data_IF_931010865795
#
_entry.id   IF_931010865795
#
_cell.length_a   1.000
_cell.length_b   1.000
_cell.length_c   1.000
_cell.angle_alpha   90.00
_cell.angle_beta   90.00
_cell.angle_gamma   90.00
#
_symmetry.space_group_name_H-M   'P 1'
#
loop_
_entity.id
_entity.type
_entity.pdbx_description
1 polymer ?
#
# COMPACT_ATOMS: atom_id res chain seq x y z
N UNK A 1 28.40 1.19 23.82
CA UNK A 1 27.45 1.18 22.91
C UNK A 1 25.88 1.59 23.22
N UNK A 2 25.84 3.26 22.49
CA UNK A 2 24.49 3.77 22.93
C UNK A 2 23.74 2.92 22.55
N UNK A 3 22.54 2.74 23.56
CA UNK A 3 21.23 1.61 23.13
C UNK A 3 19.91 2.58 23.42
N UNK A 4 19.04 2.95 22.29
CA UNK A 4 18.18 3.71 22.71
C UNK A 4 17.32 2.58 22.42
N UNK A 5 16.43 2.84 24.22
CA UNK A 5 15.35 1.97 25.32
C UNK A 5 13.89 1.49 23.49
N UNK A 6 13.64 0.58 23.80
CA UNK A 6 12.48 0.30 23.25
C UNK A 6 11.06 1.28 23.01
N UNK A 7 11.08 1.86 24.24
CA UNK A 7 9.77 2.67 24.34
C UNK A 7 10.12 4.30 23.61
N UNK A 8 11.55 4.44 23.17
CA UNK A 8 11.66 5.41 22.51
C UNK A 8 12.24 5.79 21.34
N UNK A 9 12.66 3.99 20.63
CA UNK A 9 12.28 4.00 19.54
C UNK A 9 10.81 3.90 19.01
N UNK A 10 9.28 3.20 19.97
CA UNK A 10 8.74 3.54 19.22
C UNK A 10 7.94 4.60 19.35
N UNK A 11 8.43 5.80 20.31
CA UNK A 11 7.56 6.67 20.55
C UNK A 11 7.74 7.58 19.35
N UNK A 12 8.88 7.79 18.80
CA UNK A 12 9.74 8.50 17.75
C UNK A 12 9.51 8.14 16.60
N UNK A 13 8.90 6.55 16.59
CA UNK A 13 8.74 5.95 14.67
C UNK A 13 6.84 6.18 14.92
N UNK A 14 6.34 6.16 15.75
CA UNK A 14 4.87 5.89 15.68
C UNK A 14 4.60 7.73 14.93
N UNK A 15 3.33 7.21 14.04
CA UNK A 15 2.76 8.57 13.50
C UNK A 15 2.24 9.70 14.44
N UNK A 16 2.71 11.03 13.99
CA UNK A 16 3.06 12.05 14.12
C UNK A 16 3.19 12.81 13.33
N UNK A 17 3.58 14.15 13.31
CA UNK A 17 4.17 15.40 12.16
C UNK A 17 5.24 15.53 12.44
N UNK A 18 6.35 15.57 11.39
CA UNK A 18 7.57 15.41 11.56
C UNK A 18 7.93 16.74 10.38
N UNK A 19 9.19 17.49 10.54
CA UNK A 19 9.49 18.11 9.71
C UNK A 19 10.09 17.70 8.31
N UNK A 20 9.85 17.53 7.36
CA UNK A 20 10.11 17.22 6.17
C UNK A 20 10.55 18.09 5.22
N UNK A 21 11.77 17.65 4.45
CA UNK A 21 11.88 18.45 3.03
C UNK A 21 10.87 18.31 1.88
N UNK A 22 9.87 19.10 1.81
CA UNK A 22 9.37 19.15 0.42
C UNK A 22 9.82 19.64 -0.87
N UNK A 23 9.97 19.15 -1.81
CA UNK A 23 10.24 19.31 -3.20
C UNK A 23 8.78 20.68 -3.78
N UNK A 24 9.77 22.12 -3.93
CA UNK A 24 8.28 23.02 -4.38
C UNK A 24 8.02 22.31 -5.71
N UNK A 25 8.59 21.54 -6.63
CA UNK A 25 8.07 21.11 -7.95
C UNK A 25 6.54 20.62 -7.62
N UNK A 26 7.28 19.63 -6.80
CA UNK A 26 5.88 18.35 -6.52
C UNK A 26 4.60 19.13 -5.76
N UNK A 27 4.79 19.89 -5.16
CA UNK A 27 3.57 21.03 -4.61
C UNK A 27 2.89 21.78 -5.68
N UNK A 28 3.68 22.40 -6.58
CA UNK A 28 3.30 23.20 -7.85
C UNK A 28 4.06 23.38 -9.12
N UNK A 29 3.16 21.60 -9.63
CA UNK A 29 3.62 21.22 -10.43
C UNK A 29 3.56 22.06 -12.22
N UNK A 30 2.17 23.13 -11.78
CA UNK A 30 2.12 23.84 -12.89
C UNK A 30 3.28 25.15 -13.35
N UNK A 31 4.19 25.48 -12.01
CA UNK A 31 4.78 26.44 -11.78
C UNK A 31 6.19 25.86 -13.16
N UNK A 32 6.63 25.60 -14.35
CA UNK A 32 7.47 24.78 -15.11
C UNK A 32 8.64 25.76 -14.97
N UNK A 33 7.77 27.45 -15.34
CA UNK A 33 8.97 28.01 -16.01
C UNK A 33 9.53 28.80 -15.53
N UNK A 34 9.83 28.55 -13.52
CA UNK A 34 10.27 29.15 -12.38
C UNK A 34 11.45 28.10 -12.17
N UNK A 35 13.09 28.35 -11.76
CA UNK A 35 13.62 27.79 -10.85
C UNK A 35 13.19 28.39 -9.70
N UNK A 36 13.02 27.48 -8.52
CA UNK A 36 13.10 27.74 -7.23
C UNK A 36 14.58 28.04 -6.50
N UNK A 37 14.57 28.91 -4.98
CA UNK A 37 15.28 28.71 -4.16
C UNK A 37 14.93 29.24 -3.37
N UNK A 38 14.91 28.19 -2.23
CA UNK A 38 15.30 27.08 -1.96
C UNK A 38 14.89 26.07 -3.14
N UNK A 39 14.92 24.84 -3.70
CA UNK A 39 14.24 24.37 -4.20
C UNK A 39 13.38 23.24 -3.60
N UNK A 40 13.49 23.40 -2.01
CA UNK A 40 12.51 22.31 -1.45
C UNK A 40 12.40 23.48 0.02
N UNK A 41 11.27 23.16 0.61
CA UNK A 41 10.88 23.90 2.19
C UNK A 41 10.90 23.14 3.49
N UNK A 42 10.94 23.25 4.38
CA UNK A 42 10.67 22.74 5.68
C UNK A 42 9.14 22.64 5.57
N UNK A 43 8.58 21.66 5.55
CA UNK A 43 7.16 21.19 6.31
C UNK A 43 6.77 20.39 6.85
N UNK A 44 6.00 20.48 8.36
CA UNK A 44 4.86 19.93 8.65
C UNK A 44 4.29 18.47 8.52
N UNK A 45 4.95 17.50 7.68
CA UNK A 45 3.93 16.09 7.25
C UNK A 45 3.94 15.38 8.15
N UNK A 46 2.79 14.28 8.32
CA UNK A 46 2.56 13.29 8.89
C UNK A 46 3.50 11.71 8.17
N UNK A 47 4.38 11.44 8.93
CA UNK A 47 5.26 10.29 8.53
C UNK A 47 5.22 9.30 10.49
N UNK A 48 5.43 8.43 9.85
CA UNK A 48 5.51 7.45 11.23
C UNK A 48 4.95 5.76 10.66
N UNK A 49 5.01 4.94 11.61
CA UNK A 49 4.80 3.52 11.50
C UNK A 49 3.41 3.82 12.17
N UNK A 50 2.26 3.05 11.86
CA UNK A 50 1.36 2.39 12.66
C UNK A 50 1.79 0.86 13.36
N UNK A 51 0.58 0.67 14.37
CA UNK A 51 0.80 -0.79 14.92
C UNK A 51 0.42 -1.56 14.00
N UNK A 52 -0.45 -1.48 12.86
CA UNK A 52 -0.87 -2.75 12.16
C UNK A 52 -0.36 -2.05 10.25
N UNK A 53 -0.21 -2.78 9.66
CA UNK A 53 0.54 -2.56 8.54
C UNK A 53 -0.82 -2.03 7.67
N UNK A 54 -2.01 -3.25 7.99
CA UNK A 54 -3.32 -2.02 7.32
C UNK A 54 -3.73 -0.82 7.52
N UNK A 55 -3.02 -0.27 8.24
CA UNK A 55 -3.36 1.51 8.91
C UNK A 55 -2.15 2.11 8.09
N UNK A 56 -2.50 2.98 7.82
CA UNK A 56 -1.17 4.51 7.11
C UNK A 56 -1.61 6.34 8.02
N UNK A 57 -0.71 6.60 7.94
CA UNK A 57 -0.74 7.36 8.64
C UNK A 57 -0.79 8.43 7.89
N UNK A 58 -1.83 8.95 8.43
CA UNK A 58 -2.73 10.39 7.42
C UNK A 58 -3.05 11.35 8.21
N UNK A 59 -3.23 13.06 7.73
CA UNK A 59 -3.51 14.18 8.44
C UNK A 59 -4.61 13.68 8.39
N UNK A 60 -5.18 14.63 9.54
CA UNK A 60 -6.50 14.67 10.15
C UNK A 60 -6.84 16.42 9.84
N UNK A 61 -5.60 16.93 10.56
CA UNK A 61 -6.12 18.52 10.26
C UNK A 61 -4.99 18.97 9.94
N UNK A 62 -5.44 19.90 9.18
CA UNK A 62 -3.79 20.90 7.72
C UNK A 62 -4.59 22.41 7.98
N UNK A 63 -3.11 23.02 7.79
CA UNK A 63 -3.30 24.28 7.78
C UNK A 63 -2.24 24.87 6.30
N UNK A 64 -2.56 25.63 5.72
CA UNK A 64 -1.50 26.70 4.95
C UNK A 64 -0.64 27.70 6.05
N UNK A 65 0.39 27.61 4.86
CA UNK A 65 1.86 28.32 5.90
C UNK A 65 2.62 28.75 4.44
N UNK A 66 2.60 30.38 4.26
CA UNK A 66 3.03 31.13 3.38
C UNK A 66 4.57 31.13 3.79
N UNK A 67 5.49 31.30 2.87
CA UNK A 67 6.89 31.27 2.86
C UNK A 67 7.32 32.06 1.55
N UNK A 68 8.83 32.82 2.02
CA UNK A 68 9.37 33.57 0.51
C UNK A 68 10.25 32.67 0.19
N UNK A 69 9.69 32.54 -1.17
CA UNK A 69 10.64 31.64 -2.01
C UNK A 69 11.48 32.80 -3.11
N UNK A 70 12.57 32.11 -3.52
CA UNK A 70 13.50 33.56 -4.82
C UNK A 70 12.83 32.22 -5.97
N UNK A 71 12.06 33.23 -6.60
CA UNK A 71 11.63 32.51 -8.12
C UNK A 71 12.46 33.39 -9.06
N UNK A 72 13.09 32.45 -9.84
CA UNK A 72 14.23 32.64 -11.41
C UNK A 72 13.70 32.15 -12.30
N UNK A 73 13.51 33.29 -13.39
CA UNK A 73 12.75 32.97 -14.25
C UNK A 73 14.31 33.40 -15.38
N UNK A 74 14.71 32.32 -16.40
CA UNK A 74 15.99 32.07 -17.12
C UNK A 74 16.01 33.03 -17.69
N UNK A 75 17.15 34.18 -18.07
CA UNK A 75 17.75 35.39 -18.52
C UNK A 75 15.97 36.20 -18.44
N UNK A 76 15.76 36.33 -17.73
CA UNK A 76 14.48 37.58 -17.88
C UNK A 76 14.39 38.48 -16.29
N UNK A 77 14.37 37.70 -15.07
CA UNK A 77 14.31 38.45 -13.38
C UNK A 77 14.26 37.28 -12.46
N UNK A 78 14.52 37.71 -11.55
CA UNK A 78 14.50 36.97 -10.40
C UNK A 78 13.69 37.87 -8.93
N UNK A 79 12.94 37.27 -8.45
CA UNK A 79 12.13 37.90 -7.27
C UNK A 79 11.65 37.18 -5.99
N UNK A 80 11.18 37.86 -5.22
CA UNK A 80 11.25 37.39 -3.72
C UNK A 80 9.64 37.25 -3.93
N UNK A 81 8.77 35.83 -4.09
CA UNK A 81 7.37 36.02 -3.60
C UNK A 81 7.09 34.96 -3.09
N UNK A 82 6.21 35.35 -2.33
CA UNK A 82 5.18 34.64 -1.56
C UNK A 82 4.54 33.29 -1.89
N UNK A 83 4.85 32.38 -1.38
CA UNK A 83 4.51 30.74 -1.80
C UNK A 83 3.09 30.57 -0.47
N UNK A 84 2.12 29.84 -1.09
CA UNK A 84 1.60 28.41 0.40
C UNK A 84 1.87 27.59 0.32
N UNK A 85 1.86 26.76 1.58
CA UNK A 85 1.88 25.22 1.42
C UNK A 85 0.99 24.49 2.75
N UNK A 86 0.70 23.19 2.22
CA UNK A 86 0.34 22.83 3.17
C UNK A 86 1.05 22.05 3.98
N UNK A 87 0.76 22.01 5.21
CA UNK A 87 1.01 21.75 6.32
C UNK A 87 0.46 20.83 7.53
N UNK A 88 0.43 19.68 7.75
CA UNK A 88 -0.17 19.03 8.84
C UNK A 88 -0.32 19.40 10.34
N UNK A 89 -1.48 19.33 11.04
CA UNK A 89 -1.16 20.01 12.29
C UNK A 89 -1.66 18.77 13.49
N UNK A 90 -1.84 17.82 12.69
CA UNK A 90 -2.27 16.71 13.52
C UNK A 90 -2.75 15.23 12.50
N UNK A 91 -2.34 14.30 13.20
CA UNK A 91 -1.81 13.02 12.09
C UNK A 91 -2.13 12.08 12.75
N UNK A 92 -3.03 10.89 12.77
CA UNK A 92 -4.00 9.45 12.82
C UNK A 92 -3.45 8.69 12.22
N UNK A 93 -3.56 7.09 12.65
CA UNK A 93 -3.40 5.72 12.10
C UNK A 93 -5.43 5.07 11.19
N UNK A 94 -5.13 5.74 10.14
CA UNK A 94 -6.50 5.47 9.52
C UNK A 94 -6.37 3.71 8.55
N UNK A 95 -7.24 3.17 8.45
CA UNK A 95 -7.70 1.93 7.52
C UNK A 95 -7.15 2.31 6.11
N UNK A 96 -5.92 1.45 5.33
CA UNK A 96 -5.80 1.76 4.26
C UNK A 96 -7.00 1.97 3.18
N UNK A 97 -7.25 2.51 2.26
CA UNK A 97 -8.61 2.58 1.35
C UNK A 97 -7.99 1.13 0.18
N UNK A 98 -8.73 0.38 0.20
CA UNK A 98 -8.20 -1.01 -0.85
C UNK A 98 -8.31 -0.12 -2.01
N UNK A 99 -7.08 -0.19 -2.77
CA UNK A 99 -7.08 0.26 -3.75
C UNK A 99 -6.97 -0.74 -4.82
N UNK A 100 -8.84 -0.94 -5.00
CA UNK A 100 -9.26 -2.24 -5.84
C UNK A 100 -8.15 -2.06 -7.20
N UNK A 101 -6.88 -3.13 -7.54
CA UNK A 101 -6.51 -2.39 -8.90
C UNK A 101 -7.51 -2.43 -10.08
N UNK A 102 -7.29 -1.57 -10.64
CA UNK A 102 -8.41 -1.67 -11.96
C UNK A 102 -8.01 -2.62 -12.46
N UNK A 103 -8.54 -4.22 -12.50
CA UNK A 103 -8.77 -5.11 -13.20
C UNK A 103 -9.36 -4.36 -14.84
N UNK A 104 -8.88 -4.27 -15.19
CA UNK A 104 -9.01 -3.73 -16.67
C UNK A 104 -10.17 -4.18 -17.17
N UNK A 105 -11.27 -3.48 -17.56
CA UNK A 105 -12.57 -4.22 -17.53
C UNK A 105 -12.71 -5.05 -19.09
N UNK A 106 -12.07 -6.04 -19.28
CA UNK A 106 -12.15 -6.69 -20.53
C UNK A 106 -13.46 -7.23 -20.80
N UNK A 107 -14.40 -5.91 -21.19
CA UNK A 107 -15.98 -6.66 -22.04
C UNK A 107 -15.51 -7.99 -23.17
N UNK A 108 -16.28 -8.72 -22.61
CA UNK A 108 -16.76 -9.76 -23.93
C UNK A 108 -17.97 -9.55 -23.48
N UNK A 109 -18.87 -9.49 -24.13
CA UNK A 109 -20.24 -10.21 -24.73
C UNK A 109 -20.73 -11.77 -24.23
N UNK A 110 -21.65 -11.37 -23.47
CA UNK A 110 -23.26 -12.31 -23.85
C UNK A 110 -23.26 -13.66 -23.97
N UNK A 111 -23.75 -14.32 -23.21
CA UNK A 111 -24.73 -15.24 -23.19
C UNK A 111 -25.18 -16.32 -22.42
N UNK A 112 -26.32 -16.72 -22.25
CA UNK A 112 -26.80 -17.97 -21.09
C UNK A 112 -27.57 -17.43 -20.38
N UNK A 113 -29.00 -17.88 -20.39
CA UNK A 113 -30.37 -18.21 -19.76
C UNK A 113 -29.91 -18.86 -18.70
N UNK A 114 -30.46 -18.97 -16.98
CA UNK A 114 -30.44 -20.01 -16.20
C UNK A 114 -31.15 -19.43 -15.22
N UNK A 115 -32.30 -19.71 -14.57
CA UNK A 115 -32.90 -19.19 -13.27
C UNK A 115 -33.03 -20.51 -12.34
N UNK A 116 -32.44 -20.37 -11.27
CA UNK A 116 -32.61 -21.31 -9.94
C UNK A 116 -32.57 -20.98 -8.84
N UNK A 117 -33.10 -20.49 -8.20
CA UNK A 117 -33.20 -20.31 -6.46
C UNK A 117 -32.34 -19.69 -5.18
N UNK A 118 -33.33 -18.91 -4.95
CA UNK A 118 -32.83 -18.70 -3.62
C UNK A 118 -32.25 -19.36 -2.42
N UNK A 119 -31.06 -19.39 -1.62
CA UNK A 119 -30.93 -19.57 -0.80
C UNK A 119 -30.13 -18.66 0.30
N UNK A 120 -31.03 -17.75 1.35
CA UNK A 120 -30.33 -17.04 2.42
C UNK A 120 -29.50 -17.93 3.46
N UNK A 121 -28.02 -17.59 3.02
CA UNK A 121 -27.14 -18.41 4.29
C UNK A 121 -26.24 -17.19 5.09
N UNK A 122 -26.59 -16.70 5.88
CA UNK A 122 -25.97 -15.61 6.37
C UNK A 122 -24.57 -16.20 7.02
N UNK A 123 -23.36 -16.27 7.02
CA UNK A 123 -22.27 -16.79 7.34
C UNK A 123 -21.26 -15.81 7.56
N UNK A 124 -20.94 -15.03 8.60
CA UNK A 124 -19.14 -14.48 9.09
C UNK A 124 -18.29 -14.30 8.10
N UNK A 125 -18.00 -13.48 7.76
CA UNK A 125 -16.65 -13.54 6.56
C UNK A 125 -15.53 -13.60 7.84
N UNK A 126 -14.89 -14.70 8.06
CA UNK A 126 -13.40 -14.85 8.72
C UNK A 126 -12.42 -13.88 8.20
N UNK A 127 -11.52 -13.05 9.06
CA UNK A 127 -10.80 -12.28 8.70
C UNK A 127 -9.62 -13.07 7.60
N UNK A 128 -9.80 -12.52 6.34
CA UNK A 128 -8.51 -13.24 5.53
C UNK A 128 -7.14 -12.95 5.73
N UNK A 129 -6.33 -13.64 6.52
CA UNK A 129 -5.06 -14.28 6.12
C UNK A 129 -4.69 -14.80 4.69
N UNK A 130 -4.92 -13.51 3.46
CA UNK A 130 -4.44 -13.81 2.42
C UNK A 130 -2.74 -14.58 2.55
N UNK A 131 -3.10 -15.89 2.62
CA UNK A 131 -1.62 -16.45 1.79
C UNK A 131 -1.49 -16.63 0.22
N UNK A 132 -0.29 -16.32 -0.55
CA UNK A 132 -0.12 -16.44 -1.62
C UNK A 132 -0.30 -17.71 -2.14
N UNK A 133 -0.78 -17.96 -3.35
CA UNK A 133 -1.40 -18.96 -4.23
C UNK A 133 -0.45 -19.99 -4.23
N UNK A 134 -0.24 -21.57 -3.63
CA UNK A 134 1.16 -22.39 -4.18
C UNK A 134 1.46 -22.47 -5.70
N UNK A 135 0.50 -22.25 -6.73
CA UNK A 135 1.06 -22.19 -8.16
C UNK A 135 0.11 -20.99 -8.40
N UNK A 136 0.67 -21.14 -9.87
CA UNK A 136 -0.32 -19.79 -10.41
C UNK A 136 -1.10 -20.70 -11.40
N UNK A 137 -0.65 -21.51 -12.27
CA UNK A 137 -1.38 -22.68 -13.28
C UNK A 137 -1.92 -23.94 -12.53
N UNK A 138 -1.21 -23.72 -11.38
CA UNK A 138 -2.11 -25.65 -10.99
C UNK A 138 -2.16 -25.73 -9.50
N UNK A 139 -3.47 -24.59 -9.21
CA UNK A 139 -3.81 -24.60 -8.01
C UNK A 139 -4.36 -25.50 -7.69
N UNK A 140 -5.24 -26.46 -8.77
CA UNK A 140 -6.59 -27.38 -8.16
C UNK A 140 -5.48 -28.46 -7.47
N UNK A 141 -4.34 -28.55 -7.62
CA UNK A 141 -3.67 -30.05 -7.56
C UNK A 141 -2.80 -29.70 -6.07
N UNK A 142 -3.32 -28.66 -5.76
CA UNK A 142 -2.03 -28.06 -4.15
C UNK A 142 -3.62 -28.36 -3.36
N UNK A 143 -2.90 -28.12 -1.69
CA UNK A 143 -3.96 -27.90 -0.46
C UNK A 143 -3.28 -27.08 -0.03
N UNK A 144 -3.62 -25.99 0.37
CA UNK A 144 -2.54 -24.99 0.98
C UNK A 144 -3.63 -25.04 2.87
N UNK A 145 -2.36 -24.94 3.72
CA UNK A 145 -3.28 -24.84 5.43
C UNK A 145 -3.47 -23.15 5.24
N UNK A 146 -4.71 -22.98 5.92
CA UNK A 146 -5.04 -21.64 5.86
C UNK A 146 -4.51 -20.69 6.92
N UNK A 147 -3.89 -21.75 8.39
CA UNK A 147 -3.28 -20.96 9.32
C UNK A 147 -1.91 -21.17 8.77
N UNK A 148 -0.66 -21.62 8.40
CA UNK A 148 0.34 -21.13 8.38
C UNK A 148 0.80 -21.60 6.79
N UNK A 149 0.33 -21.04 5.65
CA UNK A 149 0.33 -20.93 4.59
C UNK A 149 0.76 -22.12 3.94
N UNK A 150 1.00 -23.45 4.38
CA UNK A 150 2.04 -24.01 3.70
C UNK A 150 1.25 -25.05 2.40
N UNK A 151 1.84 -25.05 1.37
CA UNK A 151 1.64 -26.14 0.35
C UNK A 151 2.02 -27.35 0.70
N UNK A 152 0.89 -28.57 0.16
CA UNK A 152 0.90 -29.97 -0.04
C UNK A 152 -0.03 -30.24 -1.15
N UNK A 153 0.41 -31.51 -1.76
CA UNK A 153 -0.02 -31.88 -3.21
C UNK A 153 -1.63 -32.63 -2.08
N UNK A 154 -2.35 -32.86 -2.98
CA UNK A 154 -3.35 -33.68 -2.81
C UNK A 154 -3.26 -35.20 -3.32
N UNK A 155 -2.36 -35.14 -3.96
CA UNK A 155 -2.32 -36.69 -4.02
C UNK A 155 -1.29 -36.76 -3.24
N UNK A 156 -1.11 -38.18 -2.64
CA UNK A 156 -0.20 -39.26 -1.58
C UNK A 156 0.58 -39.42 -2.97
N UNK A 157 1.95 -39.86 -1.85
CA UNK A 157 3.03 -40.55 -2.58
C UNK A 157 2.56 -42.16 -2.64
N UNK A 158 2.38 -42.75 -1.96
CA UNK A 158 1.24 -44.54 -1.69
C UNK A 158 0.43 -44.54 -3.21
N UNK A 159 -0.23 -43.33 -2.99
CA UNK A 159 -1.64 -43.74 -4.18
C UNK A 159 -0.67 -43.07 -6.00
N UNK A 160 0.85 -42.30 -5.81
CA UNK A 160 1.11 -42.73 -6.92
C UNK A 160 2.10 -44.00 -7.27
N UNK A 161 2.62 -44.78 -6.47
CA UNK A 161 3.49 -45.80 -6.21
C UNK A 161 2.51 -46.30 -6.87
N UNK A 162 1.11 -46.68 -6.16
CA UNK A 162 0.50 -48.09 -6.78
C UNK A 162 -0.39 -47.64 -7.98
N UNK A 163 0.15 -46.80 -8.63
CA UNK A 163 -0.04 -46.26 -9.99
C UNK A 163 1.41 -46.73 -11.24
N UNK A 164 2.49 -46.70 -9.87
CA UNK A 164 4.03 -47.17 -10.76
C UNK A 164 4.19 -45.67 -10.94
N UNK A 165 4.10 -44.76 -10.53
CA UNK A 165 4.23 -43.36 -10.79
C UNK A 165 5.15 -42.62 -9.50
N UNK A 166 6.25 -41.91 -9.62
CA UNK A 166 6.70 -40.91 -8.17
C UNK A 166 5.91 -39.37 -8.38
N UNK A 167 5.52 -39.08 -7.05
CA UNK A 167 5.21 -37.94 -6.59
C UNK A 167 6.33 -37.03 -7.15
N UNK A 168 6.47 -36.33 -7.79
CA UNK A 168 6.84 -34.29 -7.28
C UNK A 168 6.25 -33.24 -6.53
N UNK A 169 6.26 -33.68 -5.11
CA UNK A 169 5.88 -32.57 -4.60
C UNK A 169 6.24 -31.18 -4.60
N UNK A 170 7.02 -30.67 -5.79
CA UNK A 170 7.07 -29.06 -5.83
C UNK A 170 6.28 -28.69 -6.81
N UNK A 171 5.77 -30.04 -7.96
CA UNK A 171 4.60 -29.45 -9.10
C UNK A 171 3.73 -30.33 -8.39
N UNK A 172 3.30 -31.07 -8.18
CA UNK A 172 2.58 -32.04 -7.32
C UNK A 172 1.99 -32.74 -8.90
N UNK A 173 2.96 -33.28 -9.47
CA UNK A 173 3.02 -34.16 -10.68
C UNK A 173 3.12 -35.73 -10.85
#
# INVERSE_FOLDING_TARGET
LLVIKFLEVYERSFCRTIETLVDIFQEYPDEVEYIFKPSCVPLMRCAGCCGDEGLECVPVDVYNVTMEIMRIKPHQSQHISHMSFLQHSKCDCRPKKDVKNKQEKKSKRGKGKGQKRKRKKGRYKPLSFHCEPCSERRKHLFVQDPQTCKCSCKFTDSRCKSRQLELNERTCR
#
